data_IF_928496368877
#
_entry.id   IF_928496368877
#
_cell.length_a   1.000
_cell.length_b   1.000
_cell.length_c   1.000
_cell.angle_alpha   90.00
_cell.angle_beta   90.00
_cell.angle_gamma   90.00
#
_symmetry.space_group_name_H-M   'P 1'
#
loop_
_entity.id
_entity.type
_entity.pdbx_description
1 polymer ?
#
# COMPACT_ATOMS: atom_id res chain seq x y z
N UNK A 1 11.20 -25.72 22.91
CA UNK A 1 10.45 -25.33 22.24
C UNK A 1 10.12 -26.06 20.73
N UNK A 2 9.63 -26.64 20.05
CA UNK A 2 9.46 -26.84 18.70
C UNK A 2 8.59 -25.62 18.47
N UNK A 3 9.23 -24.89 17.32
CA UNK A 3 8.59 -23.98 16.66
C UNK A 3 7.37 -24.83 16.01
N UNK A 4 5.86 -23.96 15.77
CA UNK A 4 5.13 -24.38 15.49
C UNK A 4 5.07 -24.46 13.99
N UNK A 5 4.39 -25.59 13.43
CA UNK A 5 4.69 -25.65 12.15
C UNK A 5 3.42 -24.58 10.91
N UNK A 6 4.32 -24.05 9.64
CA UNK A 6 3.66 -22.97 8.78
C UNK A 6 2.09 -23.78 8.66
N UNK A 7 0.99 -22.91 8.03
CA UNK A 7 -0.13 -23.64 7.63
C UNK A 7 0.02 -24.33 6.13
N UNK A 8 -0.48 -25.30 5.91
CA UNK A 8 -0.27 -25.58 4.31
C UNK A 8 -0.84 -24.88 3.60
N UNK A 9 -1.47 -23.20 3.70
CA UNK A 9 -1.85 -22.65 2.45
C UNK A 9 -0.64 -21.81 2.73
N UNK A 10 -0.02 -21.18 3.69
CA UNK A 10 1.47 -20.75 3.25
C UNK A 10 2.26 -21.73 2.44
N UNK A 11 2.48 -22.78 2.63
CA UNK A 11 4.03 -23.92 2.10
C UNK A 11 2.98 -23.95 0.67
N UNK A 12 2.11 -23.60 0.14
CA UNK A 12 1.43 -23.75 -0.70
C UNK A 12 1.64 -22.83 -2.44
N UNK A 13 1.84 -21.08 -1.33
CA UNK A 13 1.99 -20.13 -2.50
C UNK A 13 3.01 -20.10 -3.14
N UNK A 14 3.22 -20.15 -4.33
CA UNK A 14 4.99 -19.85 -4.95
C UNK A 14 5.78 -18.87 -4.26
N UNK A 15 6.69 -18.74 -4.40
CA UNK A 15 7.34 -17.75 -4.34
C UNK A 15 7.27 -16.62 -6.06
N UNK A 16 7.01 -15.23 -5.54
CA UNK A 16 7.50 -14.26 -6.45
C UNK A 16 8.36 -14.69 -7.57
N UNK A 17 7.96 -14.19 -8.78
CA UNK A 17 8.99 -14.95 -9.87
C UNK A 17 9.90 -13.67 -9.38
N UNK A 18 9.07 -11.98 -9.74
CA UNK A 18 9.82 -10.96 -9.84
C UNK A 18 10.69 -10.92 -8.90
N UNK A 19 10.63 -11.03 -7.48
CA UNK A 19 11.54 -11.07 -6.25
C UNK A 19 12.89 -11.96 -6.75
N UNK A 20 12.79 -13.46 -7.14
CA UNK A 20 13.71 -14.03 -7.79
C UNK A 20 14.72 -13.35 -8.53
N UNK A 21 13.91 -12.56 -9.64
CA UNK A 21 15.04 -11.86 -10.80
C UNK A 21 15.39 -11.02 -9.67
N UNK A 22 15.05 -9.91 -8.58
CA UNK A 22 15.81 -9.07 -8.27
C UNK A 22 16.52 -9.04 -7.01
N UNK A 23 16.35 -10.99 -6.53
CA UNK A 23 17.55 -11.32 -5.84
C UNK A 23 18.76 -11.32 -6.02
N UNK A 24 18.67 -12.12 -7.65
CA UNK A 24 19.86 -11.83 -8.58
C UNK A 24 20.60 -10.79 -9.55
N UNK A 25 19.80 -10.02 -9.82
CA UNK A 25 20.24 -9.01 -10.27
C UNK A 25 21.16 -7.79 -8.80
N UNK A 26 20.96 -7.80 -7.94
CA UNK A 26 21.43 -7.72 -6.60
C UNK A 26 23.15 -8.04 -6.78
N UNK A 27 23.74 -9.20 -7.24
CA UNK A 27 24.77 -9.83 -7.08
C UNK A 27 25.04 -9.70 -8.58
N UNK A 28 24.82 -9.08 -9.63
CA UNK A 28 25.77 -8.61 -11.01
C UNK A 28 26.06 -7.18 -11.27
N UNK A 29 27.26 -6.95 -10.89
CA UNK A 29 27.70 -5.75 -10.76
C UNK A 29 27.33 -4.67 -12.39
N UNK A 30 26.89 -4.00 -12.56
CA UNK A 30 26.60 -2.33 -13.53
C UNK A 30 25.09 -3.54 -13.99
N UNK A 31 24.89 -4.13 -13.64
CA UNK A 31 23.32 -4.86 -14.42
C UNK A 31 22.22 -3.34 -14.43
N UNK A 32 21.59 -3.10 -15.65
CA UNK A 32 20.40 -2.28 -15.78
C UNK A 32 19.02 -2.98 -15.40
N UNK A 33 18.63 -2.72 -14.38
CA UNK A 33 17.41 -3.70 -13.81
C UNK A 33 15.80 -2.88 -14.47
N UNK A 34 15.42 -3.72 -15.27
CA UNK A 34 14.27 -3.59 -15.73
C UNK A 34 13.03 -4.02 -15.15
N UNK A 35 13.28 -4.59 -13.87
CA UNK A 35 12.15 -6.13 -13.17
C UNK A 35 11.31 -5.07 -12.31
N UNK A 36 11.37 -3.88 -12.35
CA UNK A 36 10.31 -2.77 -11.20
C UNK A 36 10.36 -1.64 -12.39
N UNK A 37 9.15 -0.89 -12.33
CA UNK A 37 9.04 0.34 -12.59
C UNK A 37 8.87 1.61 -11.29
N UNK A 38 9.71 2.34 -11.21
CA UNK A 38 9.24 3.18 -10.32
C UNK A 38 10.15 4.92 -10.54
N UNK A 39 8.97 5.77 -10.24
CA UNK A 39 9.59 7.17 -10.91
C UNK A 39 10.73 7.53 -10.01
N UNK A 40 11.67 8.04 -10.95
CA UNK A 40 12.82 8.51 -11.08
C UNK A 40 13.06 9.58 -10.41
N UNK A 41 12.13 10.43 -10.13
CA UNK A 41 11.83 11.93 -9.23
C UNK A 41 11.70 11.20 -8.07
N UNK A 42 12.22 11.91 -6.96
CA UNK A 42 12.41 11.95 -5.43
C UNK A 42 10.65 12.48 -4.90
N UNK A 43 10.30 12.36 -3.53
CA UNK A 43 9.14 13.29 -3.43
C UNK A 43 9.72 14.85 -3.44
N UNK A 44 8.59 15.93 -3.82
CA UNK A 44 8.93 16.84 -3.44
C UNK A 44 9.02 17.71 -2.63
N UNK A 45 9.68 19.04 -2.73
CA UNK A 45 10.17 19.34 -1.23
C UNK A 45 9.22 19.74 0.04
N UNK A 46 7.89 20.50 -0.79
CA UNK A 46 6.90 20.79 -0.01
C UNK A 46 6.29 19.21 0.80
N UNK A 47 6.18 18.19 -0.19
CA UNK A 47 5.93 16.92 0.67
C UNK A 47 6.72 16.56 1.79
N UNK A 48 8.17 16.55 1.75
CA UNK A 48 9.27 16.41 2.39
C UNK A 48 8.47 17.18 3.88
N UNK A 49 8.68 18.29 3.76
CA UNK A 49 8.48 19.21 4.62
C UNK A 49 7.56 19.13 5.45
N UNK A 50 6.48 18.72 5.06
CA UNK A 50 5.00 18.68 5.14
C UNK A 50 5.00 16.86 6.52
N UNK A 51 5.80 15.89 5.89
CA UNK A 51 5.66 14.92 6.77
C UNK A 51 6.72 15.65 7.43
N UNK A 52 8.11 16.50 7.59
CA UNK A 52 8.93 16.64 8.75
C UNK A 52 7.97 17.46 9.97
N UNK A 53 7.48 18.34 9.49
CA UNK A 53 6.52 18.92 10.33
C UNK A 53 5.35 18.15 11.09
N UNK A 54 4.53 17.68 10.45
CA UNK A 54 3.82 17.19 11.06
C UNK A 54 4.64 15.77 12.24
N UNK A 55 5.98 15.15 12.08
CA UNK A 55 6.50 14.09 12.95
C UNK A 55 7.32 15.58 14.39
N UNK A 56 7.47 16.16 13.87
CA UNK A 56 7.94 17.37 14.55
C UNK A 56 6.99 17.61 15.68
N UNK A 57 5.83 18.10 15.36
CA UNK A 57 4.13 18.80 15.68
C UNK A 57 3.76 17.53 16.64
N UNK A 58 4.65 15.93 16.45
CA UNK A 58 3.88 14.89 17.35
C UNK A 58 2.52 14.18 16.98
N UNK A 59 2.05 14.62 15.99
CA UNK A 59 0.69 13.18 15.09
C UNK A 59 1.97 12.12 14.95
N UNK A 60 1.98 11.73 15.50
CA UNK A 60 2.51 10.07 15.16
C UNK A 60 2.09 9.40 16.65
N UNK A 61 0.35 9.22 17.08
CA UNK A 61 0.06 8.28 18.04
C UNK A 61 -0.93 7.71 16.89
N UNK A 62 -2.15 6.88 17.63
CA UNK A 62 -3.07 6.08 17.18
C UNK A 62 -3.84 7.13 16.77
N UNK A 63 -4.79 6.89 14.74
CA UNK A 63 -5.37 7.64 14.20
C UNK A 63 -6.68 6.86 14.10
N UNK A 64 -7.76 7.48 13.86
CA UNK A 64 -9.42 6.43 13.25
C UNK A 64 -8.83 5.62 12.59
N UNK A 65 -9.30 4.29 12.54
CA UNK A 65 -9.35 3.13 11.48
C UNK A 65 -9.53 3.40 10.34
N UNK A 66 -9.96 4.20 9.69
CA UNK A 66 -10.65 4.77 8.49
C UNK A 66 -9.55 5.96 7.78
N UNK A 67 -8.69 6.54 8.46
CA UNK A 67 -7.63 7.19 8.46
C UNK A 67 -7.80 8.42 8.89
N UNK A 68 -7.31 9.33 9.09
CA UNK A 68 -7.38 11.24 9.31
C UNK A 68 -8.12 11.64 8.58
N UNK A 69 -9.65 12.47 9.16
CA UNK A 69 -10.00 12.85 8.28
C UNK A 69 -9.54 13.83 7.27
N UNK A 70 -8.92 14.80 7.43
CA UNK A 70 -8.08 15.79 6.66
C UNK A 70 -7.52 14.83 5.42
N UNK A 71 -6.96 13.77 5.59
CA UNK A 71 -6.48 12.90 4.56
C UNK A 71 -7.74 12.50 3.62
N UNK A 72 -8.75 12.02 4.14
CA UNK A 72 -10.00 11.37 3.54
C UNK A 72 -10.47 12.58 2.68
N UNK A 73 -10.74 13.82 3.15
CA UNK A 73 -11.15 14.97 2.51
C UNK A 73 -10.00 15.26 1.45
N UNK A 74 -9.27 15.41 1.44
CA UNK A 74 -8.37 15.71 0.33
C UNK A 74 -8.35 14.39 -1.05
N UNK A 75 -8.28 13.31 -0.45
CA UNK A 75 -8.68 12.27 -1.30
C UNK A 75 -10.18 12.41 -1.94
N UNK A 76 -11.14 12.69 -1.45
CA UNK A 76 -12.28 12.73 -2.14
C UNK A 76 -11.96 14.53 -3.05
N UNK A 77 -11.56 15.46 -2.46
CA UNK A 77 -11.98 16.47 -3.66
C UNK A 77 -10.38 16.23 -4.54
N UNK A 78 -9.67 15.34 -4.31
CA UNK A 78 -8.78 14.97 -5.61
C UNK A 78 -9.42 14.09 -6.28
N UNK A 79 -10.14 13.35 -6.47
CA UNK A 79 -11.21 12.17 -7.09
C UNK A 79 -11.90 13.11 -7.93
N UNK A 80 -12.78 14.56 -7.31
CA UNK A 80 -13.78 15.05 -7.77
C UNK A 80 -12.87 15.80 -8.88
N UNK A 81 -11.95 16.60 -8.76
CA UNK A 81 -10.91 16.87 -9.40
C UNK A 81 -10.53 16.38 -10.59
N UNK A 82 -10.13 15.30 -10.66
CA UNK A 82 -9.12 15.04 -11.71
C UNK A 82 -10.02 14.14 -12.01
N UNK A 83 -11.05 13.27 -11.41
CA UNK A 83 -11.41 12.17 -12.21
C UNK A 83 -13.19 12.52 -12.10
N UNK A 84 -13.60 13.09 -11.98
CA UNK A 84 -15.60 13.51 -11.84
C UNK A 84 -15.60 12.80 -10.96
N UNK A 85 -15.40 12.13 -9.87
CA UNK A 85 -15.64 11.32 -9.24
C UNK A 85 -15.97 11.47 -7.70
N UNK A 86 -17.37 11.68 -7.05
CA UNK A 86 -17.43 12.09 -5.53
C UNK A 86 -18.05 10.88 -4.88
N UNK A 87 -17.12 11.18 -3.82
CA UNK A 87 -17.70 9.87 -2.78
C UNK A 87 -17.70 10.77 -1.16
N UNK A 88 -17.70 10.11 -0.54
CA UNK A 88 -18.84 10.49 0.75
C UNK A 88 -17.74 10.10 1.91
N UNK A 89 -17.19 11.16 2.32
CA UNK A 89 -15.86 11.02 3.21
C UNK A 89 -15.80 10.21 4.63
N UNK A 90 -16.83 10.07 5.12
CA UNK A 90 -17.39 9.37 6.20
C UNK A 90 -17.58 7.42 5.94
N UNK A 91 -18.06 7.58 4.79
CA UNK A 91 -18.52 6.02 4.10
C UNK A 91 -18.38 4.83 3.00
N UNK A 92 -17.31 6.17 2.33
CA UNK A 92 -16.87 5.62 0.94
C UNK A 92 -15.20 5.78 0.80
N UNK A 93 -14.32 6.20 1.74
CA UNK A 93 -12.81 6.31 1.81
C UNK A 93 -12.00 6.04 3.21
N UNK A 94 -11.66 4.92 3.27
CA UNK A 94 -10.64 4.28 3.46
C UNK A 94 -9.23 4.87 3.18
N UNK A 95 -8.47 5.03 4.31
CA UNK A 95 -6.75 5.11 4.46
C UNK A 95 -6.30 3.53 4.59
N UNK A 96 -5.61 2.71 3.82
CA UNK A 96 -4.84 1.73 3.78
C UNK A 96 -3.24 1.61 3.66
N UNK A 97 -2.45 0.45 4.30
CA UNK A 97 -1.24 0.57 4.76
C UNK A 97 -0.51 -0.02 2.75
N UNK A 98 -0.78 1.00 1.72
CA UNK A 98 -0.88 0.33 0.82
C UNK A 98 -1.77 -0.34 -0.11
N UNK A 99 -1.52 -0.47 -1.56
CA UNK A 99 -2.78 -0.75 -1.92
C UNK A 99 -2.32 -2.26 -2.30
N UNK A 100 -1.69 -3.53 -2.17
CA UNK A 100 -1.67 -4.38 -1.92
C UNK A 100 -2.62 -5.19 -0.55
N UNK A 101 -2.47 -4.12 0.54
CA UNK A 101 -3.26 -4.50 1.94
C UNK A 101 -4.52 -4.17 1.46
N UNK A 102 -4.94 -2.82 0.87
CA UNK A 102 -6.22 -2.25 0.43
C UNK A 102 -6.97 -3.85 -0.29
N UNK A 103 -6.68 -4.02 -1.54
CA UNK A 103 -6.71 -5.11 -2.08
C UNK A 103 -6.99 -6.26 -1.34
N UNK A 104 -6.24 -6.77 -0.56
CA UNK A 104 -6.34 -8.02 0.17
C UNK A 104 -7.82 -7.98 1.41
N UNK A 105 -7.61 -6.59 1.98
CA UNK A 105 -9.07 -6.64 2.53
C UNK A 105 -10.11 -6.56 1.89
N UNK A 106 -9.92 -5.88 0.61
CA UNK A 106 -11.26 -5.34 -0.13
C UNK A 106 -11.64 -7.11 -0.65
N UNK A 107 -10.66 -7.89 -1.07
CA UNK A 107 -11.25 -9.44 -1.27
C UNK A 107 -12.05 -10.21 -0.04
N UNK A 108 -11.22 -9.96 0.87
CA UNK A 108 -11.52 -10.74 2.11
C UNK A 108 -12.98 -10.70 2.41
N UNK A 109 -13.36 -9.23 2.07
CA UNK A 109 -15.14 -8.68 2.69
C UNK A 109 -16.10 -9.02 1.87
N UNK A 110 -15.36 -8.89 0.49
CA UNK A 110 -16.56 -9.30 -0.65
C UNK A 110 -16.21 -10.62 -1.07
N UNK A 111 -15.75 -11.86 -1.10
CA UNK A 111 -15.46 -12.71 -1.49
C UNK A 111 -15.60 -13.59 -0.42
N UNK A 112 -16.34 -15.38 -0.96
CA UNK A 112 -16.75 -16.51 -0.05
C UNK A 112 -15.45 -17.10 -0.37
N UNK A 113 -15.22 -18.62 -0.31
CA UNK A 113 -14.58 -19.59 -0.38
C UNK A 113 -15.72 -20.22 -1.73
N UNK A 114 -14.90 -20.52 -2.80
CA UNK A 114 -15.45 -20.93 -3.87
C UNK A 114 -15.67 -19.78 -5.14
N UNK A 115 -15.76 -19.05 -4.88
CA UNK A 115 -15.76 -17.61 -5.93
C UNK A 115 -14.63 -17.22 -6.48
N UNK A 116 -15.39 -16.71 -7.94
CA UNK A 116 -14.13 -16.78 -9.10
C UNK A 116 -14.25 -15.52 -9.52
N UNK A 117 -12.66 -15.20 -9.01
CA UNK A 117 -12.22 -13.83 -9.48
C UNK A 117 -11.79 -13.46 -11.10
#
# INVERSE_FOLDING_TARGET
MSMPALSQHSLSVPRSGIRDVFDRVEHVPDAISLCVGEPSATAAPHIVEAACRSIREGHTTYTNVLGIEPFREAVAAYSEKVKGLRYDVDTEIQAVDGATIGLFLAMKALLDAGDRS
#
